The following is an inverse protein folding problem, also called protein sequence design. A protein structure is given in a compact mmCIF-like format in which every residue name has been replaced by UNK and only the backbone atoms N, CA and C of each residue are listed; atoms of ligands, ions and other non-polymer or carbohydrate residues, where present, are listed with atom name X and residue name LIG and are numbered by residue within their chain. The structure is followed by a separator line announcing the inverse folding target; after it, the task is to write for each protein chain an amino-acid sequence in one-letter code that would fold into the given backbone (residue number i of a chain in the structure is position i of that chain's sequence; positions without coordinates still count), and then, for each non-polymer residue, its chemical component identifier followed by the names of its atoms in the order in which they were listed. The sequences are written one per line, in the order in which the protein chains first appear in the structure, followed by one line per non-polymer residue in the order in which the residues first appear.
data_IF_330056156913
#
_entry.id   IF_330056156913
#
_cell.length_a   1.000
_cell.length_b   1.000
_cell.length_c   1.000
_cell.angle_alpha   90.00
_cell.angle_beta   90.00
_cell.angle_gamma   90.00
#
_symmetry.space_group_name_H-M   'P 1'
#
loop_
_entity.id
_entity.type
_entity.pdbx_description
1 polymer ?
#
# COMPACT_ATOMS: atom_id res chain seq x y z
N UNK A 1 21.54 5.70 -33.15
CA UNK A 1 22.93 5.07 -31.94
C UNK A 1 23.04 6.77 -30.95
N UNK A 2 23.05 6.93 -30.00
CA UNK A 2 22.77 5.60 -28.67
C UNK A 2 22.05 5.70 -27.75
N UNK A 3 21.20 5.08 -27.18
CA UNK A 3 21.10 5.74 -25.67
C UNK A 3 21.34 4.82 -24.83
N UNK A 4 22.50 5.92 -23.68
CA UNK A 4 22.82 5.67 -23.01
C UNK A 4 21.71 4.88 -22.15
N UNK A 5 22.52 3.33 -21.00
CA UNK A 5 22.04 2.42 -20.19
C UNK A 5 23.05 2.91 -18.81
N UNK A 6 22.47 2.88 -18.28
CA UNK A 6 22.41 3.51 -16.35
C UNK A 6 22.03 3.36 -16.17
N UNK A 7 21.70 2.55 -14.64
CA UNK A 7 20.57 2.00 -14.02
C UNK A 7 19.55 2.77 -13.37
N UNK A 8 18.19 2.22 -13.25
CA UNK A 8 17.12 2.64 -12.72
C UNK A 8 17.08 1.58 -11.69
N UNK A 9 17.68 3.17 -10.58
CA UNK A 9 17.62 2.50 -9.19
C UNK A 9 16.85 1.79 -8.59
N UNK A 10 17.35 0.37 -8.23
CA UNK A 10 17.04 -0.77 -7.37
C UNK A 10 16.90 0.17 -6.10
N UNK A 11 15.71 -0.79 -5.66
CA UNK A 11 14.94 -0.48 -4.32
C UNK A 11 15.60 0.59 -3.33
N UNK A 12 13.92 1.51 -3.36
CA UNK A 12 14.00 2.01 -1.63
C UNK A 12 12.19 2.09 -1.97
N UNK A 13 11.29 1.28 -1.21
CA UNK A 13 10.47 1.20 -0.52
C UNK A 13 9.80 -0.17 0.29
N UNK A 14 11.04 -0.28 1.03
CA UNK A 14 10.93 -0.61 2.60
C UNK A 14 10.34 -2.20 2.97
N UNK A 15 11.22 -2.69 2.47
CA UNK A 15 11.20 -4.33 3.23
C UNK A 15 10.54 -3.72 4.62
N UNK A 16 9.74 -4.80 5.04
CA UNK A 16 9.38 -4.68 6.35
C UNK A 16 10.36 -5.45 7.35
N UNK A 17 11.22 -4.66 8.00
CA UNK A 17 12.08 -4.78 9.12
C UNK A 17 11.38 -5.41 10.15
N UNK A 18 11.32 -6.50 10.89
CA UNK A 18 10.61 -6.71 12.35
C UNK A 18 11.88 -6.09 12.89
N UNK A 19 11.01 -5.57 13.93
CA UNK A 19 11.24 -4.26 15.00
C UNK A 19 10.42 -3.53 15.83
N UNK A 20 10.27 -3.84 17.52
CA UNK A 20 9.30 -3.59 18.10
C UNK A 20 9.73 -2.23 18.44
N UNK A 21 8.71 -1.07 18.34
CA UNK A 21 8.89 0.59 18.88
C UNK A 21 7.44 0.53 18.62
N UNK A 22 6.82 1.23 19.99
CA UNK A 22 5.78 2.43 20.39
C UNK A 22 6.26 3.64 20.36
N UNK A 23 5.83 5.01 19.55
CA UNK A 23 5.50 5.98 20.00
C UNK A 23 4.30 6.59 19.33
N UNK A 24 3.91 7.27 19.96
CA UNK A 24 2.71 8.12 19.41
C UNK A 24 3.26 9.57 18.70
N UNK A 25 2.87 10.14 17.72
CA UNK A 25 3.07 11.15 17.04
C UNK A 25 1.69 11.47 16.47
N UNK A 26 1.83 12.92 17.42
CA UNK A 26 0.65 13.74 16.91
C UNK A 26 0.59 14.38 15.98
N UNK A 27 -0.42 14.92 15.29
CA UNK A 27 -0.94 15.70 13.86
C UNK A 27 0.15 16.69 13.77
N UNK A 28 0.44 16.32 11.98
CA UNK A 28 0.50 17.76 11.71
C UNK A 28 -0.53 17.63 10.13
N UNK A 29 -1.81 18.57 9.70
CA UNK A 29 -1.59 19.02 8.57
C UNK A 29 -0.48 19.67 7.77
N UNK A 30 -0.41 19.55 7.01
CA UNK A 30 0.72 19.77 5.77
C UNK A 30 -0.63 20.19 4.25
N UNK A 31 -1.04 20.79 4.03
CA UNK A 31 -1.77 21.03 3.05
C UNK A 31 -0.20 21.22 1.81
N UNK A 32 0.01 20.06 1.38
CA UNK A 32 -0.07 20.07 -0.09
C UNK A 32 -0.86 19.83 -0.98
N UNK A 33 -1.16 20.94 -2.20
CA UNK A 33 -2.32 20.54 -3.35
C UNK A 33 -1.66 19.68 -4.22
N UNK A 34 -1.07 18.57 -3.56
CA UNK A 34 -1.19 16.73 -4.06
C UNK A 34 -1.88 15.86 -3.64
N UNK A 35 -2.65 15.32 -4.49
CA UNK A 35 -3.20 14.40 -4.38
C UNK A 35 -2.70 13.28 -3.22
N UNK A 36 -3.41 13.23 -2.10
CA UNK A 36 -2.74 11.76 -1.29
C UNK A 36 -2.82 10.27 -2.24
N UNK A 37 -1.65 9.93 -2.15
CA UNK A 37 -1.39 8.52 -2.91
C UNK A 37 -0.73 7.23 -2.09
N UNK A 38 -0.40 7.59 -0.42
CA UNK A 38 -0.36 6.62 0.34
C UNK A 38 -1.11 6.74 1.68
N UNK A 39 -1.83 6.01 2.54
CA UNK A 39 -1.98 5.71 3.47
C UNK A 39 -1.11 4.76 4.88
N UNK A 40 -0.27 4.99 5.03
CA UNK A 40 0.71 4.32 6.27
C UNK A 40 -0.42 4.21 6.95
N UNK A 41 -1.06 4.88 7.41
CA UNK A 41 -2.02 4.71 8.98
C UNK A 41 -3.13 3.66 8.86
N UNK A 42 -3.43 3.26 7.55
CA UNK A 42 -4.32 1.72 7.99
C UNK A 42 -4.01 0.82 7.70
N UNK A 43 -2.23 1.02 8.02
CA UNK A 43 -1.77 -0.43 8.16
C UNK A 43 -2.18 -0.89 9.37
N UNK A 44 -2.37 -2.94 9.11
CA UNK A 44 -3.13 -3.52 10.57
C UNK A 44 -4.45 -2.64 10.90
N UNK A 45 -4.96 -2.15 9.90
CA UNK A 45 -6.87 -2.07 10.25
C UNK A 45 -6.91 -3.32 9.33
N UNK A 46 -8.74 -3.15 9.87
CA UNK A 46 -9.34 -4.13 8.77
C UNK A 46 -9.59 -3.82 7.69
N UNK A 47 -10.19 -4.58 6.56
CA UNK A 47 -10.18 -3.78 5.20
C UNK A 47 -11.23 -3.05 5.30
N UNK A 48 -12.22 -3.11 5.86
CA UNK A 48 -13.34 -2.47 5.94
C UNK A 48 -13.15 -0.85 6.86
N UNK A 49 -12.51 -0.74 7.71
CA UNK A 49 -11.70 0.60 8.04
C UNK A 49 -10.60 0.86 7.49
N UNK A 50 -9.73 0.53 6.64
CA UNK A 50 -8.77 1.24 5.59
C UNK A 50 -9.60 1.34 4.34
N UNK A 51 -10.75 0.86 3.84
CA UNK A 51 -11.30 1.37 3.06
C UNK A 51 -12.56 2.54 3.09
N UNK A 52 -12.57 3.29 4.34
CA UNK A 52 -13.38 4.05 4.82
C UNK A 52 -12.50 5.52 4.88
N UNK A 53 -11.15 4.86 4.92
CA UNK A 53 -10.29 6.12 5.16
C UNK A 53 -9.63 6.44 3.95
N UNK A 54 -9.16 5.07 3.02
CA UNK A 54 -9.14 5.18 1.47
C UNK A 54 -10.17 6.45 1.00
N UNK A 55 -11.37 6.23 1.02
CA UNK A 55 -12.35 7.06 -0.02
C UNK A 55 -12.91 8.26 0.62
N UNK A 56 -12.18 8.25 2.18
CA UNK A 56 -12.54 9.80 2.56
C UNK A 56 -11.29 10.63 2.25
N UNK A 57 -10.43 10.30 1.62
CA UNK A 57 -9.23 10.68 1.11
C UNK A 57 -9.17 11.08 -0.53
N UNK A 58 -9.67 10.19 -0.71
CA UNK A 58 -9.87 9.55 -2.71
C UNK A 58 -11.28 8.99 -2.42
N UNK A 59 -12.21 9.79 -2.92
CA UNK A 59 -13.73 9.03 -3.37
C UNK A 59 -13.70 8.51 -4.66
N UNK A 60 -12.99 9.37 -5.36
CA UNK A 60 -12.75 8.41 -6.82
C UNK A 60 -11.76 6.98 -6.91
N UNK A 61 -11.29 6.17 -5.91
CA UNK A 61 -10.54 5.20 -5.80
C UNK A 61 -10.73 4.56 -5.96
N UNK A 62 -10.38 3.70 -7.02
CA UNK A 62 -10.60 1.75 -7.43
C UNK A 62 -9.93 0.95 -6.49
N UNK A 63 -10.53 0.92 -5.34
CA UNK A 63 -9.66 -0.07 -4.29
C UNK A 63 -9.98 -1.37 -4.80
N UNK A 64 -9.07 -2.36 -4.66
CA UNK A 64 -8.45 -3.71 -5.06
C UNK A 64 -8.00 -4.43 -3.80
N UNK A 65 -8.66 -5.54 -3.27
CA UNK A 65 -8.09 -6.27 -2.05
C UNK A 65 -7.48 -7.56 -2.96
N UNK A 66 -6.45 -7.86 -2.39
CA UNK A 66 -5.86 -8.93 -2.67
C UNK A 66 -5.12 -9.68 -1.86
N UNK A 67 -4.93 -10.74 -1.24
CA UNK A 67 -3.98 -11.50 -1.17
C UNK A 67 -2.42 -11.27 -1.02
N UNK A 68 -1.44 -11.38 -0.34
CA UNK A 68 -0.06 -10.93 -0.04
C UNK A 68 0.47 -12.16 -0.89
N UNK A 69 1.26 -11.40 -1.84
CA UNK A 69 2.30 -12.51 -2.92
C UNK A 69 1.57 -12.56 -4.03
N UNK A 70 0.21 -11.86 -4.40
CA UNK A 70 -0.71 -12.19 -5.76
C UNK A 70 0.43 -11.56 -6.90
N UNK A 71 0.63 -12.43 -8.15
CA UNK A 71 1.01 -11.12 -9.00
C UNK A 71 0.29 -10.40 -9.49
N UNK A 72 0.99 -8.92 -9.61
CA UNK A 72 -0.16 -8.10 -10.51
C UNK A 72 0.62 -7.62 -11.13
N UNK A 73 -0.02 -6.82 -12.04
CA UNK A 73 0.60 -5.78 -13.17
C UNK A 73 0.91 -4.66 -12.75
N UNK A 74 2.20 -4.10 -13.52
CA UNK A 74 2.86 -2.76 -13.30
C UNK A 74 2.51 -1.82 -13.97
N UNK A 75 1.28 -1.71 -15.06
CA UNK A 75 0.43 -0.56 -15.19
C UNK A 75 0.87 0.63 -14.53
N UNK A 76 0.62 1.88 -14.79
CA UNK A 76 0.29 2.67 -14.07
C UNK A 76 -1.20 3.37 -13.88
N UNK A 77 -1.79 3.24 -12.85
CA UNK A 77 -3.16 4.14 -13.27
C UNK A 77 -2.97 4.33 -11.58
N UNK A 78 -3.27 5.84 -11.54
CA UNK A 78 -3.23 7.00 -10.14
C UNK A 78 -5.01 6.74 -9.55
N UNK A 79 -5.61 6.11 -9.80
CA UNK A 79 -6.86 5.87 -9.47
C UNK A 79 -6.91 4.37 -8.72
N UNK A 80 -6.11 3.34 -8.92
CA UNK A 80 -5.79 2.04 -8.53
C UNK A 80 -5.35 2.22 -7.00
N UNK A 81 -6.51 1.75 -5.75
CA UNK A 81 -5.16 1.42 -4.39
C UNK A 81 -5.28 0.12 -4.97
N UNK A 82 -4.46 -0.74 -4.53
CA UNK A 82 -4.21 -2.03 -3.68
C UNK A 82 -3.85 -2.19 -2.72
N UNK A 83 -4.84 -3.12 -1.61
CA UNK A 83 -4.80 -3.53 -0.34
C UNK A 83 -4.18 -4.94 -0.01
N UNK A 84 -2.68 -5.37 0.07
CA UNK A 84 -2.30 -6.61 0.50
C UNK A 84 -2.73 -6.98 1.60
N UNK A 85 -3.37 -8.30 1.91
CA UNK A 85 -4.03 -8.98 2.73
C UNK A 85 -3.61 -9.78 3.34
N UNK A 86 -3.12 -10.71 4.23
CA UNK A 86 -2.51 -12.06 4.87
C UNK A 86 -4.18 -12.59 4.90
N UNK A 87 -4.10 -13.35 4.12
CA UNK A 87 -5.40 -14.17 4.31
C UNK A 87 -5.10 -15.88 3.46
N UNK A 88 -5.76 -16.74 4.78
CA UNK A 88 -5.92 -17.93 4.69
C UNK A 88 -6.20 -18.52 3.26
N UNK A 89 -5.75 -18.81 2.06
CA UNK A 89 -6.10 -18.85 0.93
C UNK A 89 -6.86 -20.62 0.57
N UNK A 90 -6.59 -21.44 1.26
CA UNK A 90 -6.60 -22.70 1.42
C UNK A 90 -7.49 -23.18 2.41
N UNK A 91 -7.84 -24.07 2.38
CA UNK A 91 -9.02 -24.53 3.31
C UNK A 91 -7.45 -25.31 4.73
N UNK A 92 -7.45 -25.38 5.89
CA UNK A 92 -6.83 -25.76 6.93
C UNK A 92 -7.01 -27.10 6.65
N UNK A 93 -6.02 -27.95 6.56
CA UNK A 93 -6.37 -29.09 7.16
C UNK A 93 -5.63 -29.84 8.42
N UNK A 94 -6.15 -30.17 9.28
CA UNK A 94 -5.61 -30.91 10.61
C UNK A 94 -4.89 -32.31 10.33
N UNK A 95 -3.72 -32.31 10.66
CA UNK A 95 -2.61 -33.68 10.01
C UNK A 95 -2.70 -33.98 11.72
#
# INVERSE_FOLDING_TARGET
MGGQKGPAAIMVGVLLILGLATAAMSSSEKVATGEKTSWPEVVGLSVEEAKKIILKDKPEADIVVLPVGTMVTMEHNPQRVRIFVDTVDETPYAG
#
